data_IF_280601916313
#
_entry.id   IF_280601916313
#
_cell.length_a   1.000
_cell.length_b   1.000
_cell.length_c   1.000
_cell.angle_alpha   90.00
_cell.angle_beta   90.00
_cell.angle_gamma   90.00
#
_symmetry.space_group_name_H-M   'P 1'
#
loop_
_entity.id
_entity.type
_entity.pdbx_description
1 polymer ?
#
# COMPACT_ATOMS: atom_id res chain seq x y z
N UNK A 1 -20.25 14.07 -13.93
CA UNK A 1 -20.88 15.22 -12.60
C UNK A 1 -21.39 16.33 -13.53
N UNK A 2 -22.73 16.07 -13.33
CA UNK A 2 -23.52 17.51 -13.18
C UNK A 2 -23.13 18.52 -12.15
N UNK A 3 -23.46 20.24 -12.86
CA UNK A 3 -22.79 20.83 -11.41
C UNK A 3 -23.45 20.89 -10.13
N UNK A 4 -24.64 20.30 -9.92
CA UNK A 4 -25.03 20.17 -8.19
C UNK A 4 -24.26 18.99 -7.96
N UNK A 5 -24.08 18.08 -8.79
CA UNK A 5 -23.00 16.72 -8.22
C UNK A 5 -21.70 17.22 -7.47
N UNK A 6 -21.03 18.20 -8.79
CA UNK A 6 -19.94 19.23 -8.56
C UNK A 6 -19.59 19.32 -6.93
N UNK A 7 -20.72 20.45 -6.72
CA UNK A 7 -20.94 20.60 -5.41
C UNK A 7 -21.15 19.60 -4.32
N UNK A 8 -21.90 18.70 -4.40
CA UNK A 8 -21.53 17.98 -3.54
C UNK A 8 -20.65 17.16 -3.06
N UNK A 9 -20.00 16.56 -4.53
CA UNK A 9 -18.29 16.11 -4.33
C UNK A 9 -17.58 16.94 -3.39
N UNK A 10 -17.43 17.94 -4.00
CA UNK A 10 -16.72 19.19 -3.24
C UNK A 10 -16.56 19.21 -1.98
N UNK A 11 -18.14 19.48 -1.37
CA UNK A 11 -18.48 19.07 0.22
C UNK A 11 -17.66 17.67 0.56
N UNK A 12 -17.81 16.86 -0.11
CA UNK A 12 -17.16 15.65 0.15
C UNK A 12 -15.53 15.64 0.43
N UNK A 13 -15.15 16.22 -0.75
CA UNK A 13 -13.26 16.33 -0.94
C UNK A 13 -12.43 17.19 0.50
N UNK A 14 -13.41 18.51 1.07
CA UNK A 14 -13.13 19.10 2.16
C UNK A 14 -13.55 18.44 3.17
N UNK A 15 -14.54 17.96 3.72
CA UNK A 15 -14.47 17.09 4.42
C UNK A 15 -13.27 16.09 4.60
N UNK A 16 -13.02 15.23 3.69
CA UNK A 16 -11.75 14.28 3.68
C UNK A 16 -10.56 15.07 3.77
N UNK A 17 -10.05 15.83 3.47
CA UNK A 17 -8.82 16.99 3.68
C UNK A 17 -8.76 17.42 5.03
N UNK A 18 -9.72 18.04 5.29
CA UNK A 18 -9.90 18.55 6.49
C UNK A 18 -9.68 17.64 7.83
N UNK A 19 -9.95 16.33 7.95
CA UNK A 19 -10.18 15.29 8.48
C UNK A 19 -8.52 15.18 8.93
N UNK A 20 -8.93 14.88 10.68
CA UNK A 20 -7.72 14.45 11.51
C UNK A 20 -7.89 13.94 12.10
N UNK A 21 -6.94 12.69 12.33
CA UNK A 21 -7.67 11.78 13.60
C UNK A 21 -7.39 12.33 15.22
N UNK A 22 -6.52 12.89 15.34
CA UNK A 22 -6.40 13.95 16.90
C UNK A 22 -7.64 14.63 16.87
N UNK A 23 -8.05 15.30 16.22
CA UNK A 23 -8.93 16.39 15.68
C UNK A 23 -10.70 15.52 16.13
N UNK A 24 -11.24 15.64 16.94
CA UNK A 24 -12.48 15.31 16.74
C UNK A 24 -13.62 15.90 15.97
N UNK A 25 -13.42 17.59 15.92
CA UNK A 25 -13.79 18.54 15.25
C UNK A 25 -14.11 17.79 14.14
N UNK A 26 -13.19 17.52 13.54
CA UNK A 26 -12.71 16.96 11.90
C UNK A 26 -13.57 15.87 11.42
N UNK A 27 -13.91 15.22 12.10
CA UNK A 27 -14.80 13.72 12.36
C UNK A 27 -16.25 14.59 11.90
N UNK A 28 -16.88 15.48 11.88
CA UNK A 28 -18.16 15.77 11.76
C UNK A 28 -19.14 14.87 13.03
N UNK A 29 -18.78 14.19 13.83
CA UNK A 29 -19.98 13.44 14.65
C UNK A 29 -20.03 11.95 13.84
N UNK A 30 -18.87 11.68 13.43
CA UNK A 30 -18.73 10.27 12.84
C UNK A 30 -17.25 10.07 13.57
N UNK A 31 -17.31 8.42 13.55
CA UNK A 31 -15.95 7.54 14.33
C UNK A 31 -15.55 7.01 13.30
N UNK A 32 -14.87 7.10 11.74
CA UNK A 32 -14.55 6.27 11.41
C UNK A 32 -13.93 5.07 11.13
N UNK A 33 -13.45 4.62 12.41
CA UNK A 33 -12.73 2.94 12.54
C UNK A 33 -14.44 1.99 13.13
N UNK A 34 -15.61 2.90 12.84
CA UNK A 34 -16.78 2.40 12.97
C UNK A 34 -18.00 2.19 11.97
N UNK A 35 -18.32 3.16 11.23
CA UNK A 35 -19.06 4.10 10.32
C UNK A 35 -18.19 3.40 9.19
N UNK A 36 -19.24 2.98 8.00
CA UNK A 36 -18.64 2.18 6.95
C UNK A 36 -18.57 3.31 5.65
N UNK A 37 -17.79 3.14 4.66
CA UNK A 37 -17.74 4.21 3.57
C UNK A 37 -19.05 4.61 2.96
N UNK A 38 -19.73 2.98 3.06
CA UNK A 38 -21.12 3.82 2.39
C UNK A 38 -21.90 4.57 2.85
N UNK A 39 -21.73 4.66 4.45
CA UNK A 39 -22.62 5.46 5.27
C UNK A 39 -21.66 7.09 5.40
N UNK A 40 -20.38 7.39 5.04
CA UNK A 40 -19.99 8.68 5.10
C UNK A 40 -19.99 8.88 3.79
N UNK A 41 -20.54 8.58 2.57
CA UNK A 41 -20.89 8.61 1.20
C UNK A 41 -22.36 9.06 1.23
N UNK A 42 -23.14 8.14 1.41
CA UNK A 42 -24.12 8.76 1.69
C UNK A 42 -24.30 9.93 2.54
N UNK A 43 -23.94 10.25 3.57
CA UNK A 43 -23.88 11.84 4.38
C UNK A 43 -24.22 12.78 3.31
N UNK A 44 -22.93 12.98 2.32
CA UNK A 44 -22.71 13.70 1.24
C UNK A 44 -23.58 13.66 -0.12
N UNK A 45 -24.88 12.52 0.09
CA UNK A 45 -25.76 12.33 -1.51
C UNK A 45 -25.16 12.28 -2.60
N UNK A 46 -23.68 11.61 -2.53
CA UNK A 46 -22.86 11.30 -4.16
C UNK A 46 -23.78 10.14 -4.77
N UNK A 47 -23.54 10.62 -6.20
CA UNK A 47 -24.28 9.66 -7.18
C UNK A 47 -23.58 8.58 -6.99
N UNK A 48 -24.31 7.59 -7.98
CA UNK A 48 -23.46 5.54 -7.60
C UNK A 48 -21.87 6.15 -8.96
N UNK A 49 -22.37 6.79 -10.27
CA UNK A 49 -20.67 6.73 -11.34
C UNK A 49 -20.07 7.84 -10.22
N UNK A 50 -20.44 8.60 -8.90
CA UNK A 50 -19.14 9.46 -8.53
C UNK A 50 -18.70 8.66 -7.74
N UNK A 51 -19.35 7.80 -6.97
CA UNK A 51 -19.13 6.11 -5.91
C UNK A 51 -17.83 5.54 -6.48
N UNK A 52 -18.38 4.96 -7.99
CA UNK A 52 -17.30 4.34 -8.51
C UNK A 52 -15.78 4.87 -9.31
N UNK A 53 -15.95 6.46 -9.14
CA UNK A 53 -15.05 6.90 -9.56
C UNK A 53 -14.27 7.50 -8.06
N UNK A 54 -14.62 8.03 -6.93
CA UNK A 54 -13.65 8.24 -5.64
C UNK A 54 -13.04 6.91 -5.70
N UNK A 55 -14.06 5.78 -5.10
CA UNK A 55 -13.60 4.47 -4.80
C UNK A 55 -12.46 3.77 -5.80
N UNK A 56 -12.42 3.56 -6.75
CA UNK A 56 -11.64 3.24 -7.89
C UNK A 56 -10.22 4.16 -8.05
N UNK A 57 -11.11 5.20 -8.82
CA UNK A 57 -9.85 6.37 -9.53
C UNK A 57 -8.99 6.96 -8.41
N UNK A 58 -9.52 6.97 -7.38
CA UNK A 58 -8.47 8.07 -6.37
C UNK A 58 -8.55 7.55 -5.21
N UNK A 59 -9.42 6.42 -4.11
CA UNK A 59 -9.14 5.80 -3.21
C UNK A 59 -8.21 4.66 -3.75
N UNK A 60 -8.31 3.83 -4.78
CA UNK A 60 -7.69 2.83 -5.39
C UNK A 60 -7.97 1.66 -5.12
N UNK A 61 -9.36 1.54 -4.49
CA UNK A 61 -9.77 0.25 -4.24
C UNK A 61 -10.19 -0.92 -5.37
N UNK A 62 -10.04 -2.02 -5.73
CA UNK A 62 -10.13 -3.03 -6.63
C UNK A 62 -11.29 -3.66 -6.70
N UNK A 63 -12.42 -3.48 -6.16
CA UNK A 63 -13.59 -3.99 -5.98
C UNK A 63 -14.51 -3.19 -4.73
N UNK A 64 -15.70 -3.43 -4.83
CA UNK A 64 -16.57 -2.31 -3.77
C UNK A 64 -16.69 -2.76 -2.55
N UNK A 65 -15.81 -3.49 -2.19
CA UNK A 65 -15.97 -4.60 -0.68
C UNK A 65 -15.87 -4.00 0.26
N UNK A 66 -14.91 -2.53 0.01
CA UNK A 66 -14.80 -0.89 0.95
C UNK A 66 -15.59 -0.67 1.49
N UNK A 67 -16.98 -0.60 0.31
CA UNK A 67 -18.07 0.35 0.80
C UNK A 67 -19.01 -0.23 2.17
N UNK A 68 -18.70 -1.53 3.04
CA UNK A 68 -18.80 -1.76 3.85
C UNK A 68 -18.00 -2.26 4.73
N UNK A 69 -16.93 -2.02 4.40
CA UNK A 69 -15.75 -1.51 5.46
C UNK A 69 -15.80 -0.41 6.17
N UNK A 70 -15.13 -0.25 8.06
CA UNK A 70 -14.78 0.62 8.37
C UNK A 70 -13.99 2.01 7.25
N UNK A 71 -14.82 3.02 7.74
CA UNK A 71 -14.14 4.24 6.56
C UNK A 71 -12.90 4.83 6.14
N UNK A 72 -12.17 4.81 7.65
CA UNK A 72 -10.97 5.50 8.18
C UNK A 72 -9.98 4.88 7.24
N UNK A 73 -9.95 3.65 6.53
CA UNK A 73 -9.08 3.16 5.41
C UNK A 73 -9.32 4.04 4.22
N UNK A 74 -10.86 4.14 3.63
CA UNK A 74 -11.08 4.76 2.14
C UNK A 74 -10.80 6.17 2.73
N UNK A 75 -10.86 6.88 3.74
CA UNK A 75 -10.72 8.64 3.76
C UNK A 75 -9.28 8.51 3.94
N UNK A 76 -8.08 7.94 4.35
CA UNK A 76 -7.09 8.33 4.63
C UNK A 76 -5.81 7.94 2.90
N UNK A 77 -7.16 6.95 2.10
CA UNK A 77 -6.52 6.41 0.91
C UNK A 77 -6.90 7.70 -0.19
N UNK A 78 -7.82 8.59 0.37
CA UNK A 78 -8.03 9.57 -0.11
C UNK A 78 -7.65 10.77 -0.26
N UNK A 79 -7.20 10.88 1.13
CA UNK A 79 -6.16 11.99 1.71
C UNK A 79 -5.00 11.82 0.70
N UNK A 80 -4.26 11.12 0.78
CA UNK A 80 -3.30 10.51 0.47
C UNK A 80 -3.23 10.81 -1.03
N UNK A 81 -4.03 10.41 -1.75
CA UNK A 81 -4.23 10.56 -3.20
C UNK A 81 -4.02 11.86 -3.57
N UNK A 82 -4.69 13.00 -3.25
CA UNK A 82 -5.01 14.42 -3.27
C UNK A 82 -3.63 15.22 -2.42
N UNK A 83 -3.12 14.81 -1.34
CA UNK A 83 -1.73 15.29 -0.99
C UNK A 83 -0.53 14.72 -2.32
N UNK A 84 -0.79 13.38 -2.82
CA UNK A 84 0.50 13.27 -3.74
C UNK A 84 0.10 14.02 -4.83
N UNK A 85 -0.90 14.33 -5.55
CA UNK A 85 -1.44 15.18 -6.75
C UNK A 85 -0.90 16.48 -6.66
N UNK A 86 -0.91 17.09 -5.10
CA UNK A 86 -0.51 18.96 -5.00
C UNK A 86 0.87 18.59 -4.74
N UNK A 87 1.57 17.77 -4.24
CA UNK A 87 2.99 17.52 -3.71
C UNK A 87 4.15 17.99 -5.62
N UNK A 88 3.51 17.72 -6.10
CA UNK A 88 4.49 17.66 -7.62
C UNK A 88 3.53 18.37 -8.46
N UNK A 89 3.71 19.33 -9.29
CA UNK A 89 2.94 19.96 -10.44
C UNK A 89 3.16 19.54 -11.61
N UNK A 90 3.29 18.05 -11.68
CA UNK A 90 2.80 17.36 -12.89
C UNK A 90 1.90 16.71 -13.46
N UNK A 91 0.63 16.91 -12.36
CA UNK A 91 -1.10 16.79 -13.30
C UNK A 91 -1.04 15.02 -12.56
N UNK A 92 -0.36 14.33 -11.93
CA UNK A 92 -0.87 13.00 -11.85
C UNK A 92 -0.41 13.13 -9.86
N UNK A 93 -1.13 12.00 -9.17
CA UNK A 93 -0.72 11.62 -7.94
C UNK A 93 0.90 10.72 -7.90
N UNK A 94 1.16 10.23 -9.26
CA UNK A 94 2.26 9.28 -9.15
C UNK A 94 3.63 10.07 -9.57
N UNK A 95 4.88 9.03 -9.71
CA UNK A 95 6.27 9.23 -9.61
C UNK A 95 6.42 8.15 -10.35
N UNK A 96 7.59 8.14 -11.21
CA UNK A 96 8.10 6.90 -11.97
C UNK A 96 9.21 6.86 -12.08
N UNK A 97 10.39 5.90 -11.63
CA UNK A 97 12.11 6.52 -11.87
C UNK A 97 12.57 6.76 -13.40
N UNK A 98 13.12 7.28 -13.47
CA UNK A 98 13.81 7.36 -14.91
C UNK A 98 14.90 6.34 -15.09
N UNK A 99 14.74 5.32 -16.33
CA UNK A 99 15.83 4.28 -16.76
C UNK A 99 14.63 2.73 -15.88
N UNK A 100 13.65 3.30 -14.77
CA UNK A 100 12.92 2.07 -14.74
C UNK A 100 12.39 1.43 -13.33
N UNK A 101 12.07 0.82 -12.90
CA UNK A 101 11.60 -0.10 -11.81
C UNK A 101 12.53 -0.62 -11.09
N UNK A 102 13.40 -1.35 -12.18
CA UNK A 102 14.78 -2.13 -11.63
C UNK A 102 15.65 -1.12 -11.12
N UNK A 103 16.10 0.46 -10.93
CA UNK A 103 17.12 1.49 -10.25
C UNK A 103 16.05 1.10 -8.39
N UNK A 104 15.23 0.86 -8.36
CA UNK A 104 14.63 0.72 -6.90
C UNK A 104 15.96 -0.31 -6.16
N UNK A 105 15.10 -1.58 -6.46
CA UNK A 105 16.17 -2.53 -5.73
C UNK A 105 17.83 -2.56 -6.15
N UNK A 106 18.53 -1.19 -7.35
CA UNK A 106 19.55 -1.42 -7.45
C UNK A 106 20.42 -0.41 -6.35
N UNK A 107 19.23 0.54 -5.56
CA UNK A 107 19.48 1.89 -4.93
C UNK A 107 19.66 1.31 -3.88
N UNK A 108 18.85 0.31 -3.13
CA UNK A 108 18.83 -0.04 -1.92
C UNK A 108 20.35 -1.11 -1.98
N UNK A 109 20.45 -2.18 -2.61
CA UNK A 109 21.45 -2.94 -2.64
C UNK A 109 22.55 -2.27 -2.60
N UNK A 110 22.52 -0.85 -3.55
CA UNK A 110 24.04 0.13 -3.12
C UNK A 110 23.86 0.33 -1.76
N UNK A 111 23.12 1.14 -1.60
CA UNK A 111 22.41 1.34 0.18
C UNK A 111 22.95 0.56 0.92
N UNK A 112 22.84 -0.47 1.31
CA UNK A 112 23.25 -1.63 2.10
C UNK A 112 24.65 -1.87 2.03
N UNK A 113 25.34 -1.86 0.54
CA UNK A 113 26.78 -1.67 0.51
C UNK A 113 27.52 -1.00 1.47
N UNK A 114 26.72 0.27 1.13
CA UNK A 114 27.82 1.38 1.85
C UNK A 114 27.69 1.42 3.39
N UNK A 115 26.45 0.37 4.01
CA UNK A 115 26.63 -0.31 5.17
C UNK A 115 27.10 -1.63 5.25
N UNK A 116 28.27 -1.73 4.66
CA UNK A 116 29.13 -3.22 4.69
C UNK A 116 27.72 -4.22 4.36
N UNK A 117 26.99 -4.01 3.98
CA UNK A 117 26.23 -5.00 3.14
C UNK A 117 27.02 -6.11 1.93
N UNK A 118 26.97 -7.26 1.91
CA UNK A 118 27.92 -7.85 0.97
C UNK A 118 26.90 -8.84 0.16
N UNK A 119 27.17 -8.84 -1.21
CA UNK A 119 25.85 -9.16 -2.22
C UNK A 119 26.32 -9.96 -3.45
N UNK A 120 25.95 -11.21 -3.22
CA UNK A 120 26.27 -12.09 -4.47
C UNK A 120 25.01 -12.28 -5.60
N UNK A 121 25.43 -12.43 -6.65
CA UNK A 121 25.03 -12.73 -7.97
C UNK A 121 25.13 -13.66 -9.11
N UNK A 122 23.83 -14.14 -9.16
CA UNK A 122 24.49 -15.27 -9.93
C UNK A 122 24.96 -16.40 -9.02
N UNK A 123 24.20 -16.80 -7.90
CA UNK A 123 24.76 -17.77 -6.81
C UNK A 123 23.89 -19.12 -6.75
N UNK A 124 23.78 -20.05 -7.20
CA UNK A 124 22.80 -20.90 -7.35
C UNK A 124 22.68 -21.95 -6.28
N UNK A 125 21.77 -22.42 -6.27
CA UNK A 125 20.78 -23.77 -5.33
C UNK A 125 21.29 -22.97 -3.76
N UNK A 126 20.74 -21.72 -3.09
CA UNK A 126 20.49 -21.20 -2.07
C UNK A 126 19.36 -21.92 -1.30
N UNK A 127 19.93 -22.95 -0.40
CA UNK A 127 18.81 -23.61 0.31
C UNK A 127 19.09 -23.37 1.86
N UNK A 128 17.39 -22.47 2.71
CA UNK A 128 17.68 -22.22 3.99
C UNK A 128 17.37 -23.63 4.66
N UNK A 129 19.10 -23.40 5.50
CA UNK A 129 18.80 -24.32 6.78
C UNK A 129 18.13 -24.32 8.07
N UNK A 130 17.47 -25.11 8.46
CA UNK A 130 16.61 -25.18 9.48
C UNK A 130 16.90 -26.20 10.52
N UNK A 131 17.27 -25.68 11.99
CA UNK A 131 17.06 -26.61 13.17
C UNK A 131 16.47 -27.85 13.54
N UNK A 132 15.83 -28.25 14.58
CA UNK A 132 14.94 -29.16 14.85
C UNK A 132 13.65 -28.57 15.03
N UNK A 133 13.89 -27.04 15.67
CA UNK A 133 12.66 -26.52 16.18
C UNK A 133 12.11 -26.02 14.85
N UNK A 134 12.74 -26.05 13.50
CA UNK A 134 11.92 -25.43 12.69
C UNK A 134 12.34 -24.53 12.49
N UNK A 135 13.53 -23.82 12.85
CA UNK A 135 14.08 -22.21 12.95
C UNK A 135 14.98 -22.18 11.66
N UNK A 136 14.91 -21.04 11.49
CA UNK A 136 16.20 -20.87 10.07
C UNK A 136 17.73 -20.57 10.63
N UNK A 137 18.78 -21.52 10.78
CA UNK A 137 19.77 -20.71 10.80
C UNK A 137 20.74 -20.78 10.02
N UNK A 138 20.60 -20.57 8.92
CA UNK A 138 21.94 -19.97 7.67
C UNK A 138 20.86 -20.70 6.40
N UNK A 139 21.98 -20.22 5.74
CA UNK A 139 21.86 -20.47 3.64
C UNK A 139 23.08 -21.08 3.01
N UNK A 140 22.70 -22.17 2.93
CA UNK A 140 24.13 -23.27 2.06
C UNK A 140 23.82 -22.69 0.52
N UNK A 141 24.66 -22.53 0.03
CA UNK A 141 24.97 -22.91 -1.54
C UNK A 141 26.29 -23.08 -2.06
N UNK A 142 26.37 -23.98 -3.30
CA UNK A 142 27.77 -24.68 -3.40
C UNK A 142 28.59 -25.05 -2.49
N UNK A 143 27.72 -25.88 -1.59
CA UNK A 143 28.40 -26.68 -0.15
C UNK A 143 28.88 -25.80 0.63
N UNK A 144 28.99 -24.46 0.49
CA UNK A 144 29.02 -23.17 1.77
C UNK A 144 27.87 -22.78 2.06
N UNK A 145 28.06 -22.37 3.37
CA UNK A 145 27.18 -21.86 4.41
C UNK A 145 27.51 -20.99 5.14
N UNK A 146 26.52 -19.58 5.10
CA UNK A 146 26.19 -18.28 5.76
C UNK A 146 25.76 -18.79 6.65
N UNK A 147 25.61 -18.47 7.61
CA UNK A 147 25.26 -18.59 9.54
C UNK A 147 24.52 -17.40 9.73
N UNK A 148 22.99 -17.37 10.20
CA UNK A 148 22.12 -15.79 9.98
C UNK A 148 21.43 -16.41 11.10
N UNK A 149 20.70 -15.39 11.99
CA UNK A 149 19.80 -15.47 12.88
C UNK A 149 18.47 -15.24 12.60
N UNK A 150 17.47 -14.94 10.97
CA UNK A 150 16.87 -14.79 10.25
C UNK A 150 17.05 -14.72 9.19
N UNK A 151 16.64 -14.98 7.75
CA UNK A 151 16.19 -14.95 6.53
C UNK A 151 14.99 -14.47 6.22
N UNK A 152 15.45 -13.68 4.69
CA UNK A 152 14.51 -12.70 4.29
C UNK A 152 14.81 -13.19 2.53
N UNK A 153 13.44 -13.99 2.04
CA UNK A 153 13.39 -14.68 0.99
C UNK A 153 11.98 -14.01 0.56
N UNK A 154 12.23 -13.95 -0.80
CA UNK A 154 10.92 -14.18 -1.62
C UNK A 154 9.91 -15.23 -1.88
N UNK A 155 8.83 -16.12 -2.13
CA UNK A 155 8.24 -17.17 -2.26
C UNK A 155 9.01 -18.19 -2.84
N UNK A 156 10.00 -18.11 -3.97
CA UNK A 156 10.44 -18.84 -4.56
C UNK A 156 11.57 -19.74 -4.34
N UNK A 157 12.06 -19.34 -3.11
CA UNK A 157 12.85 -19.76 -2.26
C UNK A 157 12.59 -20.73 -1.08
N UNK A 158 10.88 -20.81 -0.68
CA UNK A 158 10.18 -21.21 -0.18
C UNK A 158 9.30 -21.65 0.14
N UNK A 159 8.90 -22.58 -1.70
CA UNK A 159 7.06 -22.41 -2.18
C UNK A 159 6.34 -23.03 -1.16
N UNK A 160 6.71 -23.98 -0.27
CA UNK A 160 6.39 -24.68 0.62
C UNK A 160 5.80 -24.08 2.38
N UNK A 161 5.59 -23.14 2.23
CA UNK A 161 6.41 -21.98 3.30
C UNK A 161 5.28 -20.50 2.92
N UNK A 162 4.99 -20.30 1.82
CA UNK A 162 4.40 -19.44 1.03
C UNK A 162 2.58 -19.90 1.18
N UNK A 163 1.86 -18.84 0.81
CA UNK A 163 0.72 -19.49 0.23
C UNK A 163 0.18 -17.83 -0.54
N UNK A 164 -0.55 -18.76 -1.66
CA UNK A 164 -1.05 -17.71 -2.86
C UNK A 164 -2.22 -16.22 -2.50
N UNK A 165 -1.69 -15.71 -2.45
CA UNK A 165 -2.86 -14.81 -2.41
C UNK A 165 -3.57 -14.67 -4.31
N UNK A 166 -4.89 -14.92 -3.62
CA UNK A 166 -4.92 -14.40 -5.24
C UNK A 166 -4.98 -13.41 -5.60
N UNK A 167 -4.27 -13.18 -6.53
CA UNK A 167 -4.31 -12.02 -7.54
C UNK A 167 -5.71 -12.01 -8.24
N UNK A 168 -6.33 -10.92 -8.52
CA UNK A 168 -7.97 -10.73 -9.02
C UNK A 168 -7.25 -9.88 -10.41
#
# INVERSE_FOLDING_TARGET
MGLFEKRRARKFFIYVQDYEDNDLKSHEGLDLTKVTAREVILKYGLEDDTIDFIGHALALHLDDSYLDQPALDFVTRMKLYAESLARFQRGSPYIYPLHGLAELPQSFACLSAVFGGTYMLNKPECKVEFDESGKAIGVTSEGETAKCKKVVCDPSYLPNKASSIKQF
#
